data_IF_185048099681
#
_entry.id   IF_185048099681
#
_cell.length_a   1.000
_cell.length_b   1.000
_cell.length_c   1.000
_cell.angle_alpha   90.00
_cell.angle_beta   90.00
_cell.angle_gamma   90.00
#
_symmetry.space_group_name_H-M   'P 1'
#
loop_
_entity.id
_entity.type
_entity.pdbx_description
1 polymer ?
#
# COMPACT_ATOMS: atom_id res chain seq x y z
N UNK A 1 -30.07 -32.31 -1.58
CA UNK A 1 -29.80 -30.45 -1.26
C UNK A 1 -30.47 -30.01 -2.02
N UNK A 2 -30.87 -28.56 -2.35
CA UNK A 2 -30.88 -28.04 -3.71
C UNK A 2 -30.47 -27.42 -4.60
N UNK A 3 -30.72 -27.16 -5.59
CA UNK A 3 -29.74 -27.42 -6.94
C UNK A 3 -28.56 -26.18 -7.03
N UNK A 4 -29.58 -25.05 -6.00
CA UNK A 4 -28.67 -23.46 -5.80
C UNK A 4 -27.96 -23.71 -4.89
N UNK A 5 -28.46 -24.40 -3.34
CA UNK A 5 -26.78 -24.35 -2.85
C UNK A 5 -25.60 -25.20 -3.06
N UNK A 6 -25.74 -26.02 -3.65
CA UNK A 6 -24.99 -27.28 -4.14
C UNK A 6 -23.97 -25.67 -4.97
N UNK A 7 -24.25 -24.88 -5.76
CA UNK A 7 -23.73 -24.28 -6.90
C UNK A 7 -22.95 -22.56 -5.68
N UNK A 8 -24.11 -22.44 -5.06
CA UNK A 8 -23.33 -21.29 -3.77
C UNK A 8 -21.85 -21.79 -3.13
N UNK A 9 -22.39 -23.23 -2.57
CA UNK A 9 -21.09 -24.33 -1.91
C UNK A 9 -20.06 -24.42 -3.15
N UNK A 10 -20.51 -24.55 -3.76
CA UNK A 10 -19.07 -24.61 -5.10
C UNK A 10 -18.46 -23.63 -5.45
N UNK A 11 -18.92 -22.77 -6.22
CA UNK A 11 -18.62 -21.30 -6.15
C UNK A 11 -17.76 -20.43 -4.36
N UNK A 12 -18.00 -21.11 -3.83
CA UNK A 12 -17.16 -21.15 -2.40
C UNK A 12 -15.96 -21.33 -2.20
N UNK A 13 -16.23 -22.72 -2.36
CA UNK A 13 -14.83 -23.83 -2.54
C UNK A 13 -13.94 -23.62 -3.34
N UNK A 14 -14.35 -22.97 -4.73
CA UNK A 14 -13.63 -22.77 -5.91
C UNK A 14 -13.03 -21.00 -5.87
N UNK A 15 -13.57 -20.51 -5.20
CA UNK A 15 -13.03 -18.96 -4.66
C UNK A 15 -11.92 -19.50 -3.49
N UNK A 16 -11.80 -19.68 -2.83
CA UNK A 16 -11.15 -20.49 -1.69
C UNK A 16 -10.23 -21.01 -1.44
N UNK A 17 -9.83 -22.37 -2.95
CA UNK A 17 -8.33 -23.02 -3.62
C UNK A 17 -8.28 -22.16 -4.67
N UNK A 18 -9.01 -21.06 -5.24
CA UNK A 18 -8.31 -20.03 -6.08
C UNK A 18 -7.12 -18.63 -5.06
N UNK A 19 -7.68 -18.82 -4.02
CA UNK A 19 -6.68 -17.47 -3.38
C UNK A 19 -5.85 -18.57 -2.66
N UNK A 20 -6.26 -19.76 -1.98
CA UNK A 20 -4.73 -20.67 -1.51
C UNK A 20 -3.80 -21.01 -2.70
N UNK A 21 -4.48 -20.84 -3.93
CA UNK A 21 -3.00 -20.97 -5.25
C UNK A 21 -2.19 -20.04 -4.96
N UNK A 22 -3.27 -18.51 -5.38
CA UNK A 22 -2.61 -17.36 -5.48
C UNK A 22 -1.76 -16.88 -4.70
N UNK A 23 -2.05 -17.04 -3.00
CA UNK A 23 -1.18 -17.25 -1.83
C UNK A 23 0.33 -17.74 -2.26
N UNK A 24 0.08 -19.25 -2.18
CA UNK A 24 1.12 -19.94 -2.49
C UNK A 24 2.05 -19.34 -3.73
N UNK A 25 2.15 -18.82 -4.91
CA UNK A 25 1.95 -18.82 -6.29
C UNK A 25 2.90 -17.43 -5.68
N UNK A 26 2.10 -16.30 -5.20
CA UNK A 26 2.98 -15.01 -4.69
C UNK A 26 3.90 -15.05 -3.68
N UNK A 27 3.97 -15.56 -3.04
CA UNK A 27 4.67 -16.10 -2.07
C UNK A 27 5.98 -17.09 -2.66
N UNK A 28 6.16 -17.59 -3.19
CA UNK A 28 6.99 -18.52 -4.76
C UNK A 28 7.84 -17.24 -4.82
N UNK A 29 7.25 -16.18 -5.43
CA UNK A 29 8.06 -15.54 -6.76
C UNK A 29 8.16 -13.71 -5.67
N UNK A 30 7.68 -13.68 -5.04
CA UNK A 30 8.05 -12.03 -3.97
C UNK A 30 8.60 -12.23 -2.79
N UNK A 31 8.63 -13.43 -2.07
CA UNK A 31 9.01 -13.64 -0.72
C UNK A 31 10.33 -13.16 -0.50
N UNK A 32 11.26 -13.97 -1.52
CA UNK A 32 12.52 -13.89 -1.77
C UNK A 32 12.97 -12.13 -1.81
N UNK A 33 12.27 -11.92 -3.25
CA UNK A 33 12.71 -10.42 -3.66
C UNK A 33 12.27 -9.39 -2.48
N UNK A 34 11.60 -9.57 -1.40
CA UNK A 34 10.52 -8.48 -0.37
C UNK A 34 12.29 -8.73 0.81
N UNK A 35 12.50 -10.24 0.95
CA UNK A 35 13.58 -10.23 1.49
C UNK A 35 14.95 -9.30 1.48
N UNK A 36 15.54 -9.47 0.19
CA UNK A 36 17.23 -8.79 -0.13
C UNK A 36 16.47 -7.43 -0.69
N UNK A 37 15.63 -6.92 -0.95
CA UNK A 37 14.91 -5.20 -1.33
C UNK A 37 15.23 -5.07 -0.02
N UNK A 38 14.38 -5.27 1.38
CA UNK A 38 14.36 -5.39 2.80
C UNK A 38 16.07 -4.97 3.25
N UNK A 39 17.08 -5.83 2.93
CA UNK A 39 18.22 -5.82 3.45
C UNK A 39 19.08 -4.94 2.99
N UNK A 40 18.74 -5.01 1.65
CA UNK A 40 19.42 -4.17 0.25
C UNK A 40 19.42 -2.34 0.94
N UNK A 41 17.66 -2.27 1.52
CA UNK A 41 17.45 -0.67 1.54
C UNK A 41 17.84 -0.25 3.32
N UNK A 42 18.10 -1.62 4.08
CA UNK A 42 18.97 -1.59 5.58
C UNK A 42 19.86 -1.32 5.63
N UNK A 43 20.95 -1.59 4.61
CA UNK A 43 22.22 -1.31 4.29
C UNK A 43 22.49 -0.19 3.63
N UNK A 44 21.66 0.44 2.88
CA UNK A 44 21.77 1.80 2.37
C UNK A 44 21.09 3.21 3.69
N UNK A 45 20.08 2.81 4.40
CA UNK A 45 20.17 3.17 5.32
C UNK A 45 21.16 3.73 6.21
N UNK A 46 21.74 2.17 6.50
CA UNK A 46 23.18 2.29 7.13
C UNK A 46 24.63 2.97 7.06
N UNK A 47 24.56 2.81 5.70
CA UNK A 47 25.51 3.97 5.30
C UNK A 47 24.95 5.01 5.03
N UNK A 48 24.21 5.69 4.82
CA UNK A 48 23.76 7.17 4.79
C UNK A 48 23.77 7.98 6.70
N UNK A 49 23.08 6.80 7.05
CA UNK A 49 22.88 7.37 8.64
C UNK A 49 24.65 7.63 8.87
N UNK A 50 25.63 7.14 8.79
CA UNK A 50 27.08 6.65 8.82
C UNK A 50 27.61 8.05 8.25
N UNK A 51 27.41 7.97 7.22
CA UNK A 51 28.47 9.03 6.13
C UNK A 51 27.29 10.82 6.79
N UNK A 52 26.49 10.84 7.33
CA UNK A 52 25.79 12.23 7.38
C UNK A 52 25.90 12.49 9.25
N UNK A 53 26.45 11.00 10.37
CA UNK A 53 26.08 11.30 11.57
C UNK A 53 24.68 11.47 12.12
N UNK A 54 24.15 10.90 11.71
CA UNK A 54 22.62 10.89 11.91
C UNK A 54 21.72 9.98 12.98
N UNK A 55 21.47 10.59 14.07
CA UNK A 55 21.07 9.57 15.15
C UNK A 55 19.98 8.70 14.42
N UNK A 56 19.59 7.84 14.98
CA UNK A 56 18.35 7.04 15.09
C UNK A 56 16.98 7.56 15.14
N UNK A 57 16.75 8.10 15.76
CA UNK A 57 15.62 8.86 16.62
C UNK A 57 15.35 10.55 15.72
N UNK A 58 16.63 11.07 14.84
CA UNK A 58 16.37 12.10 13.76
C UNK A 58 16.29 11.52 12.52
N UNK A 59 16.85 10.15 12.02
CA UNK A 59 16.42 9.66 11.05
C UNK A 59 14.95 8.94 10.60
N UNK A 60 14.41 8.10 12.08
CA UNK A 60 13.19 7.78 12.05
C UNK A 60 12.09 9.26 11.75
N UNK A 61 12.62 10.18 12.40
CA UNK A 61 11.68 11.64 12.44
C UNK A 61 11.35 11.90 10.71
N UNK A 62 13.07 11.94 10.45
CA UNK A 62 12.49 12.43 8.79
C UNK A 62 11.71 11.72 8.01
N UNK A 63 12.37 10.25 8.00
CA UNK A 63 11.28 9.42 7.46
C UNK A 63 9.71 9.66 7.50
N UNK A 64 9.22 9.95 8.74
CA UNK A 64 7.87 10.19 8.96
C UNK A 64 7.56 11.36 8.82
N UNK A 65 8.18 12.19 8.76
CA UNK A 65 7.90 13.47 8.12
C UNK A 65 8.39 13.14 6.11
N UNK A 66 8.80 12.36 5.69
CA UNK A 66 8.70 12.12 4.37
C UNK A 66 7.99 11.21 3.76
N UNK A 67 7.03 10.57 4.78
CA UNK A 67 6.05 9.50 4.15
C UNK A 67 5.34 10.36 4.82
N UNK A 68 4.78 11.57 5.66
CA UNK A 68 3.57 13.14 5.31
C UNK A 68 3.52 13.41 4.43
N UNK A 69 4.93 13.81 3.50
CA UNK A 69 5.46 14.50 2.28
C UNK A 69 5.01 13.69 1.09
N UNK A 70 5.07 13.08 1.10
CA UNK A 70 4.16 12.21 0.06
C UNK A 70 3.35 12.29 -1.18
N UNK A 71 2.24 12.78 -0.30
CA UNK A 71 0.86 13.19 -0.93
C UNK A 71 1.16 14.54 -1.33
N UNK A 72 2.24 15.54 -0.81
CA UNK A 72 2.69 16.65 -0.78
C UNK A 72 3.42 16.92 -2.18
N UNK A 73 4.26 16.25 -2.59
CA UNK A 73 5.26 16.37 -3.17
C UNK A 73 4.76 16.72 -4.69
N UNK A 74 3.61 15.87 -4.81
CA UNK A 74 2.94 15.69 -6.44
C UNK A 74 2.23 17.09 -7.01
N UNK A 75 2.42 17.99 -6.13
CA UNK A 75 1.43 19.55 -6.28
C UNK A 75 0.34 19.32 -5.57
N UNK A 76 -0.71 20.51 -5.70
CA UNK A 76 -1.79 20.63 -5.34
C UNK A 76 -3.08 20.05 -5.59
N UNK A 77 -3.16 18.95 -5.13
CA UNK A 77 -4.28 17.54 -5.73
C UNK A 77 -5.46 17.96 -5.49
N UNK A 78 -5.83 18.73 -4.17
CA UNK A 78 -7.38 19.11 -4.10
C UNK A 78 -7.70 20.32 -4.87
N UNK A 79 -7.12 20.55 -6.11
CA UNK A 79 -7.97 21.05 -7.31
C UNK A 79 -8.95 20.91 -8.39
N UNK A 80 -9.40 21.04 -8.81
CA UNK A 80 -10.82 21.29 -9.76
C UNK A 80 -10.60 19.59 -10.29
N UNK A 81 -9.58 19.60 -11.57
CA UNK A 81 -8.72 18.48 -11.99
C UNK A 81 -8.80 17.16 -10.93
N UNK A 82 -7.95 17.49 -10.09
CA UNK A 82 -7.48 16.58 -8.90
C UNK A 82 -8.64 15.82 -8.07
N UNK A 83 -9.83 16.59 -7.98
CA UNK A 83 -10.97 16.22 -7.14
C UNK A 83 -11.82 15.83 -8.32
N UNK A 84 -12.03 16.09 -9.35
CA UNK A 84 -13.17 15.28 -10.39
C UNK A 84 -12.18 14.24 -10.85
N UNK A 85 -11.02 13.84 -10.79
CA UNK A 85 -10.33 12.59 -11.36
C UNK A 85 -10.26 11.36 -10.08
N UNK A 86 -10.08 12.07 -8.72
CA UNK A 86 -10.58 12.00 -7.80
C UNK A 86 -12.37 11.06 -7.00
N UNK A 87 -13.00 11.84 -8.00
CA UNK A 87 -14.18 11.41 -7.70
C UNK A 87 -14.68 9.89 -9.35
N UNK A 88 -13.90 10.29 -9.86
CA UNK A 88 -13.82 9.13 -11.27
C UNK A 88 -13.82 8.02 -10.48
N UNK A 89 -12.42 7.80 -9.84
CA UNK A 89 -11.78 6.39 -9.39
C UNK A 89 -12.90 5.91 -8.27
N UNK A 90 -13.80 6.76 -7.94
CA UNK A 90 -14.96 6.50 -6.59
C UNK A 90 -15.78 5.65 -6.99
N UNK A 91 -16.09 6.34 -8.22
CA UNK A 91 -17.61 6.22 -9.13
C UNK A 91 -17.25 4.72 -9.78
N UNK A 92 -16.23 4.66 -10.29
CA UNK A 92 -15.58 2.80 -10.82
C UNK A 92 -14.62 2.32 -10.07
N UNK A 93 -14.87 2.20 -8.72
CA UNK A 93 -14.11 1.51 -7.91
C UNK A 93 -12.42 1.43 -8.01
N UNK A 94 -11.50 2.24 -8.50
CA UNK A 94 -10.18 1.72 -9.28
C UNK A 94 -9.99 2.00 -7.67
N UNK A 95 -9.89 3.10 -6.76
CA UNK A 95 -9.65 3.39 -5.72
C UNK A 95 -7.69 3.59 -5.74
N UNK A 96 -7.16 4.57 -6.04
CA UNK A 96 -6.17 4.70 -5.78
C UNK A 96 -5.11 5.57 -4.28
N UNK A 97 -4.86 4.35 -3.75
CA UNK A 97 -4.24 5.04 -2.32
C UNK A 97 -3.44 5.99 -1.97
N UNK A 98 -2.97 6.51 -2.99
CA UNK A 98 -2.39 8.16 -2.99
C UNK A 98 -3.22 9.42 -2.81
N UNK A 99 -4.34 8.68 -3.45
CA UNK A 99 -5.56 10.08 -3.37
C UNK A 99 -6.58 9.76 -1.85
N UNK A 100 -6.27 9.60 -0.96
CA UNK A 100 -6.85 9.86 -0.14
C UNK A 100 -7.53 11.02 1.03
N UNK A 101 -8.51 11.52 0.33
CA UNK A 101 -9.47 12.48 1.42
C UNK A 101 -8.91 12.03 2.81
N UNK A 102 -7.63 13.36 3.07
CA UNK A 102 -7.62 13.89 4.70
C UNK A 102 -8.69 14.79 5.11
N UNK A 103 -9.69 14.27 5.79
CA UNK A 103 -10.31 14.99 6.49
C UNK A 103 -9.98 14.83 7.98
N UNK A 104 -9.12 14.47 8.69
CA UNK A 104 -8.81 14.41 9.86
C UNK A 104 -7.16 14.33 9.92
N UNK A 105 -6.40 15.38 10.48
CA UNK A 105 -4.76 15.09 10.20
C UNK A 105 -4.05 14.10 10.93
N UNK A 106 -5.04 13.04 11.61
CA UNK A 106 -4.40 12.70 12.69
C UNK A 106 -4.73 10.61 11.91
N UNK A 107 -5.12 10.86 11.20
CA UNK A 107 -5.59 9.19 10.55
C UNK A 107 -4.88 8.73 9.12
N UNK A 108 -3.88 8.45 9.17
CA UNK A 108 -3.00 8.60 7.84
C UNK A 108 -2.86 6.89 7.76
N UNK A 109 -3.90 5.65 8.01
CA UNK A 109 -3.98 4.44 8.55
C UNK A 109 -3.25 4.12 7.26
N UNK A 110 -2.81 4.29 6.03
CA UNK A 110 -2.27 3.54 4.93
C UNK A 110 -3.29 3.05 4.04
N UNK A 111 -4.65 3.43 3.95
CA UNK A 111 -5.87 2.68 3.90
C UNK A 111 -7.09 3.65 3.62
N UNK A 112 -7.17 4.32 2.60
CA UNK A 112 -8.25 4.37 1.80
C UNK A 112 -9.59 3.22 1.94
#
# INVERSE_FOLDING_TARGET
MKRQNVRTLSLIVVTFTYLLVGAAVFDALESTNEVEESKRLEAEEKDLRSKYNITREDYERITQLSIQLKPHKAGTQWKFAGSFYFATTVITTIGESFMCANIEPDSFDGIC
#
